data_IF_290322159286
#
_entry.id   IF_290322159286
#
_cell.length_a   1.000
_cell.length_b   1.000
_cell.length_c   1.000
_cell.angle_alpha   90.00
_cell.angle_beta   90.00
_cell.angle_gamma   90.00
#
_symmetry.space_group_name_H-M   'P 1'
#
loop_
_entity.id
_entity.type
_entity.pdbx_description
1 polymer ?
#
# COMPACT_ATOMS: atom_id res chain seq x y z
N UNK A 1 2.62 -16.91 18.08
CA UNK A 1 1.13 -15.77 17.69
C UNK A 1 0.63 -15.98 16.58
N UNK A 2 -0.68 -16.65 16.27
CA UNK A 2 -1.25 -16.89 14.93
C UNK A 2 -1.96 -15.33 14.30
N UNK A 3 -1.17 -14.74 13.54
CA UNK A 3 -1.55 -13.73 12.82
C UNK A 3 -2.72 -13.95 11.68
N UNK A 4 -3.23 -15.10 11.77
CA UNK A 4 -3.99 -14.95 10.45
C UNK A 4 -5.26 -14.19 10.29
N UNK A 5 -5.80 -13.73 9.14
CA UNK A 5 -6.62 -13.07 8.52
C UNK A 5 -7.93 -13.67 8.18
N UNK A 6 -7.93 -14.81 9.00
CA UNK A 6 -9.38 -15.48 8.54
C UNK A 6 -10.78 -14.65 8.89
N UNK A 7 -11.78 -14.51 7.84
CA UNK A 7 -13.14 -13.39 7.90
C UNK A 7 -12.46 -12.03 7.94
N UNK A 8 -11.12 -11.73 7.25
CA UNK A 8 -10.87 -10.46 7.14
C UNK A 8 -11.44 -10.40 5.29
N UNK A 9 -11.95 -9.18 5.06
CA UNK A 9 -12.28 -8.71 4.07
C UNK A 9 -10.83 -7.41 3.37
N UNK A 10 -9.88 -7.68 2.79
CA UNK A 10 -9.34 -6.64 2.43
C UNK A 10 -9.46 -5.84 0.95
N UNK A 11 -9.00 -4.55 0.69
CA UNK A 11 -9.08 -3.99 -0.46
C UNK A 11 -7.82 -3.52 -0.32
N UNK A 12 -6.72 -3.65 -1.73
CA UNK A 12 -5.64 -3.60 -2.12
C UNK A 12 -5.44 -3.02 -2.97
N UNK A 13 -4.94 -1.48 -3.27
CA UNK A 13 -4.50 -0.76 -4.65
C UNK A 13 -3.48 -0.94 -5.30
N UNK A 14 -3.50 -0.45 -6.39
CA UNK A 14 -2.18 -1.28 -6.96
C UNK A 14 -2.01 -2.69 -7.27
N UNK A 15 -2.94 -3.56 -7.69
CA UNK A 15 -2.49 -4.87 -7.02
C UNK A 15 -2.50 -5.59 -8.39
N UNK A 16 -2.33 -4.82 -9.19
CA UNK A 16 -1.72 -5.82 -10.89
C UNK A 16 -0.31 -6.34 -10.89
N UNK A 17 0.70 -5.79 -9.97
CA UNK A 17 1.82 -6.29 -9.79
C UNK A 17 2.63 -5.93 -8.34
N UNK A 18 3.80 -5.83 -8.53
CA UNK A 18 4.95 -5.67 -7.09
C UNK A 18 3.82 -6.12 -5.77
N UNK A 19 4.27 -5.58 -5.00
CA UNK A 19 3.78 -5.42 -3.68
C UNK A 19 2.28 -5.81 -3.35
N UNK A 20 1.80 -5.08 -4.23
CA UNK A 20 -0.14 -5.21 -4.57
C UNK A 20 -0.41 -6.66 -4.56
N UNK A 21 0.33 -7.67 -5.59
CA UNK A 21 -0.04 -8.80 -6.09
C UNK A 21 0.61 -9.56 -5.08
N UNK A 22 1.95 -9.49 -4.66
CA UNK A 22 2.37 -10.13 -3.44
C UNK A 22 1.71 -10.29 -2.11
N UNK A 23 1.17 -8.61 -1.72
CA UNK A 23 0.38 -8.80 -0.40
C UNK A 23 -1.32 -9.35 -0.71
N UNK A 24 -1.71 -9.61 -1.49
CA UNK A 24 -2.94 -10.31 -2.09
C UNK A 24 -2.34 -11.80 -2.46
N UNK A 25 -1.65 -12.53 -2.62
CA UNK A 25 -1.50 -14.19 -2.51
C UNK A 25 -1.04 -14.24 -0.76
N UNK A 26 -0.40 -13.41 -0.10
CA UNK A 26 -0.19 -12.90 1.29
C UNK A 26 -1.28 -13.47 2.31
N UNK A 27 -1.98 -12.28 1.66
CA UNK A 27 -3.51 -12.38 2.78
C UNK A 27 -4.68 -13.97 2.16
N UNK A 28 -4.20 -14.16 1.48
CA UNK A 28 -5.51 -14.91 0.86
C UNK A 28 -4.90 -16.55 1.36
N UNK A 29 -3.48 -16.61 1.01
CA UNK A 29 -2.96 -17.89 2.00
C UNK A 29 -3.43 -18.01 3.16
N UNK A 30 -3.33 -16.48 4.11
CA UNK A 30 -3.74 -16.36 5.62
C UNK A 30 -5.13 -16.36 5.98
N UNK A 31 -5.91 -16.47 5.00
CA UNK A 31 -7.43 -16.41 5.18
C UNK A 31 -8.49 -15.44 4.84
N UNK A 32 -7.36 -14.41 4.27
CA UNK A 32 -8.59 -13.16 4.11
C UNK A 32 -9.26 -13.24 2.76
N UNK A 33 -10.28 -12.23 2.29
CA UNK A 33 -11.38 -12.52 0.71
C UNK A 33 -10.29 -11.13 0.67
N UNK A 34 -9.99 -11.02 -0.75
CA UNK A 34 -9.24 -9.96 -1.37
C UNK A 34 -9.88 -9.12 -2.32
N UNK A 35 -10.14 -8.02 -2.47
CA UNK A 35 -10.64 -7.05 -3.42
C UNK A 35 -9.18 -6.62 -4.20
N UNK A 36 -9.25 -6.56 -5.54
CA UNK A 36 -7.91 -6.28 -6.02
C UNK A 36 -7.98 -4.96 -7.19
N UNK A 37 -8.21 -3.90 -6.70
CA UNK A 37 -8.13 -2.71 -7.31
C UNK A 37 -6.93 -1.80 -8.13
N UNK A 38 -7.16 -2.07 -9.50
CA UNK A 38 -5.69 -1.42 -10.20
C UNK A 38 -6.45 -1.33 -11.99
N UNK A 39 -5.71 -0.37 -12.73
CA UNK A 39 -5.80 -0.28 -14.52
C UNK A 39 -5.69 -1.26 -14.92
N UNK A 40 -4.70 -2.31 -14.64
CA UNK A 40 -4.71 -3.26 -15.81
C UNK A 40 -5.65 -4.21 -15.28
N UNK A 41 -6.54 -4.62 -16.38
CA UNK A 41 -8.00 -5.72 -15.40
C UNK A 41 -7.49 -6.99 -15.65
N UNK A 42 -6.63 -7.39 -17.04
CA UNK A 42 -6.29 -8.57 -17.41
C UNK A 42 -5.04 -9.12 -16.43
N UNK A 43 -4.55 -7.89 -16.01
CA UNK A 43 -3.40 -8.64 -14.37
C UNK A 43 -4.46 -9.26 -13.20
N UNK A 44 -5.53 -8.30 -13.48
CA UNK A 44 -6.40 -8.95 -12.22
C UNK A 44 -6.79 -10.10 -12.20
N UNK A 45 -7.45 -10.43 -13.58
CA UNK A 45 -7.87 -11.44 -13.72
C UNK A 45 -7.16 -12.62 -13.70
N UNK A 46 -6.06 -12.98 -14.37
CA UNK A 46 -5.33 -13.75 -14.21
C UNK A 46 -4.73 -14.02 -12.10
N UNK A 47 -4.40 -12.93 -11.68
CA UNK A 47 -4.43 -13.03 -10.35
C UNK A 47 -5.41 -13.73 -9.80
N UNK A 48 -6.98 -13.18 -10.22
CA UNK A 48 -7.96 -14.17 -9.43
C UNK A 48 -7.88 -15.59 -9.70
N UNK A 49 -8.19 -15.79 -11.06
CA UNK A 49 -7.63 -17.42 -11.25
C UNK A 49 -6.78 -18.28 -10.65
N UNK A 50 -5.21 -17.30 -10.37
CA UNK A 50 -4.82 -18.10 -9.56
C UNK A 50 -5.52 -17.95 -7.44
N UNK A 51 -5.67 -17.20 -7.45
CA UNK A 51 -6.16 -17.43 -6.08
C UNK A 51 -7.82 -17.69 -5.76
N UNK A 52 -8.21 -18.19 -6.56
CA UNK A 52 -9.76 -18.77 -6.67
C UNK A 52 -10.73 -17.43 -6.66
N UNK A 53 -11.48 -17.26 -7.52
CA UNK A 53 -13.27 -16.21 -7.21
C UNK A 53 -14.10 -16.68 -6.07
N UNK A 54 -13.80 -17.33 -5.10
CA UNK A 54 -14.16 -17.49 -3.93
C UNK A 54 -13.96 -16.52 -2.60
N UNK A 55 -12.22 -16.24 -2.88
CA UNK A 55 -11.14 -15.21 -2.15
C UNK A 55 -11.83 -14.35 -2.50
N UNK A 56 -11.23 -13.96 -3.73
CA UNK A 56 -10.18 -12.90 -4.79
C UNK A 56 -12.17 -12.59 -5.76
N UNK A 57 -11.60 -10.95 -5.99
CA UNK A 57 -12.57 -10.46 -7.18
C UNK A 57 -11.61 -8.92 -7.00
N UNK A 58 -11.46 -8.70 -8.70
CA UNK A 58 -10.80 -8.01 -9.73
C UNK A 58 -11.84 -6.87 -9.91
N UNK A 59 -10.99 -5.72 -9.81
CA UNK A 59 -12.53 -4.71 -10.00
C UNK A 59 -11.28 -3.44 -10.57
N UNK A 60 -11.65 -3.02 -11.91
CA UNK A 60 -11.12 -1.60 -12.39
C UNK A 60 -11.01 -0.63 -11.54
N UNK A 61 -9.97 0.00 -11.32
CA UNK A 61 -9.92 1.14 -10.49
C UNK A 61 -8.60 1.58 -10.75
N UNK A 62 -9.04 3.18 -10.51
CA UNK A 62 -8.16 4.21 -11.00
C UNK A 62 -8.45 5.00 -9.36
N UNK A 63 -6.89 5.05 -8.48
CA UNK A 63 -6.96 5.65 -7.44
C UNK A 63 -7.09 7.38 -7.65
N UNK A 64 -6.52 7.72 -8.93
CA UNK A 64 -7.12 9.28 -9.14
C UNK A 64 -8.19 9.69 -9.43
N UNK A 65 -9.58 8.58 -9.46
CA UNK A 65 -10.73 8.88 -10.00
C UNK A 65 -11.54 8.68 -8.64
N UNK A 66 -11.93 9.14 -8.16
CA UNK A 66 -13.13 9.10 -6.60
C UNK A 66 -14.65 8.53 -6.80
N UNK A 67 -15.03 8.60 -8.25
CA UNK A 67 -15.89 7.54 -8.44
C UNK A 67 -16.13 6.18 -8.84
N UNK A 68 -14.33 5.52 -9.66
CA UNK A 68 -13.88 5.00 -9.68
C UNK A 68 -13.74 4.02 -8.22
N UNK A 69 -13.17 4.63 -7.00
CA UNK A 69 -12.61 4.35 -5.54
C UNK A 69 -14.01 3.93 -5.40
N UNK A 70 -15.05 4.71 -5.33
CA UNK A 70 -16.57 4.83 -5.07
C UNK A 70 -16.96 2.94 -5.47
N UNK A 71 -16.91 2.77 -6.52
CA UNK A 71 -17.63 1.64 -7.27
C UNK A 71 -16.94 0.71 -6.97
N UNK A 72 -15.56 0.60 -6.73
CA UNK A 72 -14.41 -0.83 -6.28
C UNK A 72 -15.49 -1.01 -4.90
N UNK A 73 -15.33 -0.37 -4.04
CA UNK A 73 -15.96 -0.27 -2.41
C UNK A 73 -17.63 -1.02 -2.58
N UNK A 74 -18.09 -0.12 -3.84
CA UNK A 74 -19.74 -0.93 -3.42
C UNK A 74 -19.26 -2.25 -4.22
N UNK A 75 -18.65 -2.40 -5.03
CA UNK A 75 -18.71 -4.32 -5.36
C UNK A 75 -17.78 -4.96 -4.89
N UNK A 76 -16.75 -4.74 -3.70
CA UNK A 76 -16.32 -5.03 -2.74
C UNK A 76 -17.53 -5.75 -1.57
N UNK A 77 -18.29 -4.53 -1.41
CA UNK A 77 -19.34 -4.95 0.02
C UNK A 77 -20.68 -5.76 -1.12
N UNK A 78 -20.52 -5.64 -1.98
CA UNK A 78 -22.24 -6.76 -2.74
C UNK A 78 -21.22 -8.11 -2.66
N UNK A 79 -20.45 -8.10 -2.67
CA UNK A 79 -19.30 -9.35 -2.87
C UNK A 79 -19.02 -10.24 -1.79
N UNK A 80 -18.66 -9.48 -1.09
CA UNK A 80 -17.92 -10.17 0.23
C UNK A 80 -18.67 -8.98 1.73
N UNK A 81 -19.14 -8.26 1.39
CA UNK A 81 -19.44 -7.91 3.14
C UNK A 81 -18.47 -6.48 3.01
N UNK A 82 -18.41 -5.71 4.63
CA UNK A 82 -17.85 -4.30 4.36
C UNK A 82 -16.38 -4.92 4.58
N UNK A 83 -15.32 -4.09 3.37
CA UNK A 83 -14.34 -3.96 3.86
C UNK A 83 -13.44 -3.69 5.21
N UNK A 84 -13.06 -4.32 5.95
CA UNK A 84 -12.24 -4.17 7.27
C UNK A 84 -10.95 -4.01 7.48
N UNK A 85 -10.39 -4.60 5.91
CA UNK A 85 -8.76 -4.05 5.91
C UNK A 85 -8.65 -2.89 4.68
N UNK A 86 -7.65 -1.98 4.26
CA UNK A 86 -7.40 -1.26 3.11
C UNK A 86 -6.09 -0.96 3.04
N UNK A 87 -5.15 -1.51 2.00
CA UNK A 87 -3.84 -1.78 1.70
C UNK A 87 -3.76 -0.27 0.52
N UNK A 88 -3.66 1.05 0.79
CA UNK A 88 -3.34 2.08 0.02
C UNK A 88 -1.78 1.82 -0.46
N UNK A 89 -1.89 1.01 -1.59
CA UNK A 89 -0.29 0.47 -2.08
C UNK A 89 0.18 1.08 -3.45
N UNK A 90 -1.26 1.49 -4.32
CA UNK A 90 -0.83 2.21 -5.39
C UNK A 90 -0.13 3.54 -5.43
N UNK A 91 0.89 3.08 -6.76
CA UNK A 91 2.02 4.15 -6.19
C UNK A 91 2.86 4.09 -7.81
N UNK A 92 3.52 5.39 -8.19
CA UNK A 92 4.10 5.12 -9.68
C UNK A 92 5.61 6.42 -9.15
N UNK A 93 6.60 6.53 -10.05
CA UNK A 93 7.54 7.35 -10.10
C UNK A 93 7.98 7.80 -10.74
N UNK A 94 8.22 8.96 -11.08
CA UNK A 94 8.70 9.64 -12.48
C UNK A 94 10.19 9.95 -12.37
N UNK A 95 11.24 9.81 -12.95
CA UNK A 95 12.48 9.48 -12.33
C UNK A 95 12.77 11.16 -13.44
N UNK A 96 13.87 11.82 -12.75
CA UNK A 96 14.82 12.55 -13.35
C UNK A 96 14.83 13.89 -12.43
N UNK A 97 15.79 14.86 -13.27
CA UNK A 97 16.14 15.99 -12.54
C UNK A 97 15.25 17.11 -12.06
N UNK A 98 15.23 17.70 -10.68
CA UNK A 98 14.14 18.62 -10.38
C UNK A 98 13.36 19.64 -11.46
N UNK A 99 15.15 19.83 -12.21
CA UNK A 99 14.67 20.92 -13.08
C UNK A 99 14.27 20.84 -14.58
N UNK A 100 14.29 19.36 -14.69
CA UNK A 100 13.64 18.83 -16.14
C UNK A 100 12.03 17.96 -16.12
N UNK A 101 12.06 17.76 -15.07
CA UNK A 101 10.80 16.85 -14.63
C UNK A 101 9.33 17.94 -15.78
N UNK A 102 8.57 17.84 -16.11
CA UNK A 102 7.75 18.01 -16.26
C UNK A 102 6.53 18.43 -15.12
N UNK A 103 5.85 19.58 -15.37
CA UNK A 103 4.34 19.83 -14.63
C UNK A 103 3.53 18.56 -14.36
N UNK A 104 3.39 17.83 -15.64
CA UNK A 104 2.44 16.79 -16.04
C UNK A 104 2.97 15.51 -14.92
N UNK A 105 4.23 15.29 -15.19
CA UNK A 105 5.02 14.25 -14.54
C UNK A 105 4.89 14.57 -12.64
N UNK A 106 5.13 15.58 -12.74
CA UNK A 106 4.54 15.79 -11.01
C UNK A 106 3.17 15.77 -10.77
N UNK A 107 2.41 16.22 -11.50
CA UNK A 107 0.76 16.21 -10.96
C UNK A 107 0.65 14.88 -11.10
N UNK A 108 1.16 13.65 -12.14
CA UNK A 108 0.72 12.77 -12.23
C UNK A 108 1.15 11.50 -10.56
N UNK A 109 3.10 12.10 -10.55
CA UNK A 109 3.28 11.46 -9.33
C UNK A 109 2.56 12.14 -7.53
N UNK A 110 1.72 12.99 -7.22
CA UNK A 110 1.02 13.67 -6.41
C UNK A 110 -0.86 13.18 -6.76
N UNK A 111 -1.11 12.82 -8.14
CA UNK A 111 -2.11 12.33 -8.37
C UNK A 111 -2.30 11.02 -7.62
N UNK A 112 -1.56 10.37 -7.67
CA UNK A 112 -1.63 8.78 -8.00
C UNK A 112 -1.17 8.61 -6.56
N UNK A 113 0.46 9.15 -5.88
CA UNK A 113 0.86 8.42 -4.71
C UNK A 113 0.31 9.15 -3.45
N UNK A 114 -0.17 10.56 -3.53
CA UNK A 114 -0.99 11.52 -2.26
C UNK A 114 -2.52 11.36 -2.34
N UNK A 115 -3.27 11.72 -3.50
CA UNK A 115 -4.29 12.19 -3.28
C UNK A 115 -5.09 11.08 -3.60
N UNK A 116 -4.53 10.01 -4.44
CA UNK A 116 -4.93 8.58 -4.29
C UNK A 116 -5.61 7.65 -3.38
N UNK A 117 -3.92 7.92 -2.09
CA UNK A 117 -4.08 7.12 -0.95
C UNK A 117 -4.66 8.17 0.09
N UNK A 118 -4.81 9.08 -0.02
CA UNK A 118 -6.18 10.03 0.74
C UNK A 118 -7.41 9.45 0.53
N UNK A 119 -7.68 9.37 -0.73
CA UNK A 119 -9.33 8.99 -1.23
C UNK A 119 -9.60 7.83 -1.46
N UNK A 120 -8.43 6.50 -1.27
CA UNK A 120 -8.54 5.46 -1.14
C UNK A 120 -8.92 5.30 0.69
N UNK A 121 -7.75 5.26 1.37
CA UNK A 121 -7.72 5.54 2.89
C UNK A 121 -9.21 6.28 3.89
N UNK A 122 -9.65 7.34 2.70
CA UNK A 122 -11.09 8.24 3.35
C UNK A 122 -12.29 7.03 3.01
N UNK A 123 -12.72 6.79 1.65
CA UNK A 123 -13.57 5.92 1.49
C UNK A 123 -13.49 5.20 2.28
N UNK A 124 -12.59 3.98 2.82
CA UNK A 124 -12.55 3.01 3.39
C UNK A 124 -13.22 3.15 5.09
N UNK A 125 -12.06 3.62 5.66
CA UNK A 125 -13.01 4.83 6.90
C UNK A 125 -13.93 5.47 7.07
N UNK A 126 -14.83 6.00 5.85
CA UNK A 126 -16.29 6.23 5.86
C UNK A 126 -17.16 5.04 5.80
N UNK A 127 -16.66 3.93 4.77
CA UNK A 127 -17.48 2.59 5.03
C UNK A 127 -17.51 2.01 6.09
N UNK A 128 -15.83 1.80 7.46
CA UNK A 128 -16.59 0.89 8.34
C UNK A 128 -16.72 1.98 9.52
N UNK A 129 -17.10 3.49 9.19
CA UNK A 129 -17.44 4.63 10.35
C UNK A 129 -19.03 3.86 10.39
N UNK A 130 -19.58 3.42 9.34
CA UNK A 130 -20.81 4.00 8.37
C UNK A 130 -21.57 2.26 9.00
N UNK A 131 -20.61 1.21 9.03
CA UNK A 131 -20.68 -0.14 9.63
C UNK A 131 -20.41 -0.20 11.07
N UNK A 132 -20.22 0.48 11.75
CA UNK A 132 -20.28 0.93 13.70
C UNK A 132 -18.96 -0.29 13.83
N UNK A 133 -17.57 0.22 13.49
CA UNK A 133 -16.43 -0.61 13.93
C UNK A 133 -15.84 -0.15 15.02
N UNK A 134 -16.64 1.04 15.35
CA UNK A 134 -16.25 2.01 16.64
C UNK A 134 -15.85 1.20 17.78
N UNK A 135 -17.08 0.19 17.79
CA UNK A 135 -17.23 -0.58 19.17
C UNK A 135 -16.16 -2.22 19.16
N UNK A 136 -16.09 -2.38 18.05
CA UNK A 136 -15.08 -3.51 17.55
C UNK A 136 -13.99 -3.42 17.67
N UNK A 137 -13.26 -2.09 17.18
CA UNK A 137 -11.97 -1.83 17.09
C UNK A 137 -11.55 -2.17 15.50
N UNK A 138 -12.27 -3.43 14.64
CA UNK A 138 -11.86 -4.05 13.40
C UNK A 138 -11.12 -3.22 12.49
N UNK A 139 -11.43 -2.06 11.95
CA UNK A 139 -10.49 -1.01 11.10
C UNK A 139 -9.06 -1.42 11.28
N UNK A 140 -8.68 -1.28 9.62
CA UNK A 140 -7.30 -1.48 9.36
C UNK A 140 -6.96 -0.96 8.28
N UNK A 141 -6.09 0.01 8.65
CA UNK A 141 -5.34 0.96 6.87
C UNK A 141 -4.16 0.74 7.36
N UNK A 142 -3.76 0.28 6.18
CA UNK A 142 -1.82 0.57 6.26
C UNK A 142 -2.00 1.35 4.91
N UNK A 143 -0.90 2.19 4.41
CA UNK A 143 -0.68 3.22 4.20
C UNK A 143 0.80 2.76 3.17
N UNK A 144 1.28 2.52 2.06
CA UNK A 144 2.41 1.97 1.79
C UNK A 144 3.36 3.08 1.51
N UNK A 145 3.87 3.80 2.36
CA UNK A 145 5.12 4.47 2.17
C UNK A 145 6.25 4.62 1.60
N UNK A 146 7.58 4.99 1.86
CA UNK A 146 8.65 3.77 1.39
C UNK A 146 10.24 5.15 2.53
N UNK A 147 11.05 3.96 2.43
CA UNK A 147 12.04 4.89 2.66
C UNK A 147 12.59 6.73 2.35
N UNK A 148 12.63 6.52 1.01
CA UNK A 148 13.03 7.77 0.66
C UNK A 148 11.87 9.36 0.92
N UNK A 149 11.01 8.80 1.92
CA UNK A 149 10.16 9.89 2.87
C UNK A 149 10.78 10.50 3.75
N UNK A 150 12.12 9.77 4.31
CA UNK A 150 13.24 10.27 5.12
C UNK A 150 14.89 10.27 4.46
N UNK A 151 15.22 9.76 3.16
CA UNK A 151 16.23 9.67 2.78
C UNK A 151 16.36 10.85 1.75
N UNK A 152 17.34 11.57 1.21
CA UNK A 152 17.81 12.15 0.17
C UNK A 152 18.59 11.67 -0.60
N UNK A 153 17.71 11.53 -2.38
CA UNK A 153 18.37 11.11 -3.32
C UNK A 153 18.55 12.34 -4.37
N UNK A 154 18.55 11.94 -5.25
CA UNK A 154 18.88 12.87 -6.70
C UNK A 154 18.02 12.00 -7.86
N UNK A 155 16.81 12.71 -8.22
CA UNK A 155 16.34 12.32 -9.49
C UNK A 155 14.62 11.91 -8.85
N UNK A 156 14.44 11.96 -7.57
CA UNK A 156 12.99 11.48 -7.58
C UNK A 156 12.17 12.23 -6.42
N UNK A 157 12.26 13.34 -6.41
CA UNK A 157 12.15 14.83 -5.65
C UNK A 157 10.44 14.42 -5.53
N UNK A 158 9.80 14.50 -6.37
CA UNK A 158 8.27 14.82 -6.24
C UNK A 158 7.52 13.21 -5.53
N UNK A 159 8.13 12.05 -5.98
CA UNK A 159 8.54 10.57 -5.25
C UNK A 159 8.33 10.79 -3.71
N UNK A 160 9.95 11.32 -3.35
CA UNK A 160 9.84 11.56 -1.95
C UNK A 160 9.40 12.16 -1.29
N UNK A 161 8.86 13.36 -1.48
CA UNK A 161 7.91 14.51 -1.19
C UNK A 161 6.58 14.17 -1.11
N UNK A 162 5.69 12.97 -1.75
CA UNK A 162 4.54 12.48 -1.78
C UNK A 162 4.63 11.08 -0.58
N UNK A 163 5.72 10.59 -0.78
CA UNK A 163 5.55 9.43 0.70
C UNK A 163 5.88 10.11 1.81
N UNK A 164 6.69 10.74 1.80
CA UNK A 164 7.21 11.89 2.82
C UNK A 164 5.41 12.21 3.85
N UNK A 165 4.69 12.93 2.77
CA UNK A 165 3.40 13.36 2.94
C UNK A 165 2.57 11.98 3.01
N UNK A 166 2.73 11.26 2.78
CA UNK A 166 1.82 10.14 3.29
C UNK A 166 2.52 9.32 4.53
N UNK A 167 3.82 9.44 4.89
CA UNK A 167 3.82 9.16 6.72
C UNK A 167 2.84 9.74 7.28
N UNK A 168 3.41 11.34 7.46
CA UNK A 168 2.54 12.32 7.94
C UNK A 168 0.94 11.96 7.80
N UNK A 169 0.53 11.58 7.19
CA UNK A 169 -0.80 11.70 6.23
C UNK A 169 -1.32 10.38 7.63
N UNK A 170 -0.74 9.45 7.41
CA UNK A 170 -0.83 7.80 8.63
C UNK A 170 -0.92 8.57 9.64
N UNK A 171 -0.21 9.23 10.25
CA UNK A 171 -0.53 10.20 11.49
C UNK A 171 -1.83 10.94 11.99
N UNK A 172 -2.39 11.57 10.98
CA UNK A 172 -2.80 12.37 10.76
C UNK A 172 -4.82 11.74 10.98
N UNK A 173 -4.16 10.77 9.90
CA UNK A 173 -5.83 9.73 10.04
C UNK A 173 -5.80 8.71 10.89
N UNK A 174 -4.79 8.46 11.83
CA UNK A 174 -4.82 7.93 13.15
C UNK A 174 -5.29 8.16 14.27
N UNK A 175 -4.50 9.34 14.15
CA UNK A 175 -5.90 10.70 15.30
C UNK A 175 -6.71 10.76 15.01
N UNK A 176 -7.68 11.18 13.67
CA UNK A 176 -8.82 11.70 13.69
C UNK A 176 -9.84 10.39 13.72
N UNK A 177 -9.31 9.00 13.51
CA UNK A 177 -10.14 7.75 13.05
C UNK A 177 -10.17 7.04 14.45
N UNK A 178 -9.07 6.91 15.27
CA UNK A 178 -8.83 6.24 16.50
C UNK A 178 -10.47 5.82 16.95
N UNK A 179 -11.03 6.73 17.58
CA UNK A 179 -12.42 6.43 18.40
C UNK A 179 -12.98 6.15 17.41
N UNK A 180 -13.25 6.02 16.31
CA UNK A 180 -14.17 5.09 15.57
C UNK A 180 -13.66 3.83 15.39
N UNK A 181 -12.65 3.36 16.11
CA UNK A 181 -12.34 1.81 16.22
C UNK A 181 -11.37 1.18 14.79
N UNK A 182 -10.62 2.97 14.10
CA UNK A 182 -10.25 2.26 13.19
C UNK A 182 -8.35 2.37 13.50
N UNK A 183 -7.56 1.93 12.72
CA UNK A 183 -6.43 1.97 12.93
C UNK A 183 -5.44 1.81 11.85
N UNK A 184 -4.29 3.09 11.81
CA UNK A 184 -4.28 3.41 10.66
C UNK A 184 -2.09 4.06 11.10
N UNK A 185 -1.70 2.56 9.88
CA UNK A 185 -0.35 2.68 10.09
C UNK A 185 0.22 2.82 8.84
N UNK A 186 1.66 3.47 8.45
CA UNK A 186 2.23 3.54 7.45
C UNK A 186 3.67 2.40 7.47
N UNK A 187 3.89 1.49 6.29
CA UNK A 187 4.67 0.84 5.99
C UNK A 187 6.01 1.30 5.20
N UNK A 188 7.36 1.67 5.42
CA UNK A 188 7.84 2.39 5.16
C UNK A 188 9.32 0.75 4.34
N UNK A 189 8.93 0.74 2.90
CA UNK A 189 9.44 0.10 2.31
C UNK A 189 11.08 0.36 2.14
N UNK A 190 12.24 -0.55 2.29
CA UNK A 190 13.40 0.26 1.69
C UNK A 190 13.52 -0.32 -0.05
N UNK A 191 14.82 -0.10 -1.36
CA UNK A 191 14.81 -1.13 -2.05
C UNK A 191 14.67 -2.10 -1.85
N UNK A 192 13.68 -2.55 -3.09
CA UNK A 192 13.27 -4.21 -3.10
C UNK A 192 12.58 -4.05 -4.81
N UNK A 193 13.48 -4.79 -5.23
CA UNK A 193 12.91 -5.33 -6.78
C UNK A 193 11.58 -5.09 -7.18
N UNK A 194 11.36 -4.36 -7.65
CA UNK A 194 9.35 -4.12 -8.31
C UNK A 194 9.83 -4.09 -9.40
N UNK A 195 8.54 -3.62 -10.57
CA UNK A 195 8.33 -3.35 -11.38
C UNK A 195 8.56 -2.04 -11.64
N UNK A 196 8.24 -0.89 -10.60
CA UNK A 196 8.59 0.61 -10.44
C UNK A 196 10.07 0.51 -10.64
N UNK A 197 10.68 -0.01 -9.74
CA UNK A 197 12.05 -0.20 -9.47
C UNK A 197 13.37 -0.13 -11.25
N UNK A 198 12.42 -0.98 -12.11
CA UNK A 198 12.67 -0.98 -13.34
C UNK A 198 13.90 -1.49 -13.44
N UNK A 199 15.22 -1.32 -14.18
CA UNK A 199 16.52 -1.77 -14.49
C UNK A 199 17.27 -1.20 -13.55
N UNK A 200 16.83 -0.12 -12.78
CA UNK A 200 18.19 1.00 -12.52
C UNK A 200 19.23 -0.30 -11.59
N UNK A 201 18.67 -0.56 -11.08
CA UNK A 201 19.80 -2.19 -9.77
C UNK A 201 20.39 -2.59 -10.73
N UNK A 202 20.03 -2.93 -11.82
CA UNK A 202 21.02 -3.52 -13.15
C UNK A 202 21.88 -2.47 -13.71
N UNK A 203 21.77 -1.46 -13.54
CA UNK A 203 23.10 -0.49 -14.29
C UNK A 203 24.24 -0.24 -13.15
N UNK A 204 25.03 -0.17 -13.55
CA UNK A 204 26.69 0.51 -12.49
C UNK A 204 25.98 1.01 -11.67
N UNK A 205 25.36 2.17 -11.83
CA UNK A 205 24.76 2.98 -10.78
C UNK A 205 24.13 2.32 -9.42
N UNK A 206 22.93 1.55 -9.89
CA UNK A 206 22.20 0.66 -9.63
C UNK A 206 23.38 -0.22 -8.40
N UNK A 207 24.21 -0.89 -9.07
CA UNK A 207 24.69 -1.94 -8.39
C UNK A 207 26.12 -0.98 -7.55
N UNK A 208 26.45 -0.02 -7.44
CA UNK A 208 26.73 1.22 -6.42
C UNK A 208 26.21 1.24 -5.52
N UNK A 209 24.75 1.54 -5.77
CA UNK A 209 24.32 1.74 -5.06
C UNK A 209 23.96 0.90 -3.97
N UNK A 210 23.77 -0.47 -4.10
CA UNK A 210 23.72 -1.97 -3.32
C UNK A 210 25.19 -2.16 -2.72
N UNK A 211 26.10 -1.98 -3.42
CA UNK A 211 27.11 -1.98 -2.85
C UNK A 211 27.57 -1.35 -1.66
N UNK A 212 26.99 0.41 -1.57
CA UNK A 212 27.03 0.98 -0.31
C UNK A 212 25.87 0.62 1.09
N UNK A 213 24.92 0.03 0.35
CA UNK A 213 24.20 -0.38 1.72
C UNK A 213 24.89 -1.39 2.95
N UNK A 214 23.83 -1.13 3.70
CA UNK A 214 25.43 -2.03 5.23
C UNK A 214 25.28 -3.63 4.72
N UNK A 215 24.04 -3.98 4.29
CA UNK A 215 24.06 -5.29 3.91
C UNK A 215 24.48 -5.71 2.66
N UNK A 216 24.78 -4.34 1.93
CA UNK A 216 24.92 -5.25 0.59
C UNK A 216 24.32 -5.37 -0.81
N UNK A 217 22.74 -5.78 -0.16
CA UNK A 217 22.06 -6.39 -0.57
C UNK A 217 20.50 -5.47 -1.02
N UNK A 218 19.89 -5.67 -2.08
CA UNK A 218 18.22 -5.87 -1.95
C UNK A 218 17.61 -6.17 -0.93
N UNK A 219 16.61 -5.48 -0.54
CA UNK A 219 15.57 -6.35 0.47
C UNK A 219 14.93 -7.14 -0.04
N UNK A 220 14.69 -8.51 0.27
CA UNK A 220 14.07 -9.44 -0.20
C UNK A 220 11.96 -9.02 -0.21
N UNK A 221 11.42 -9.15 -0.76
CA UNK A 221 9.76 -8.50 -0.63
C UNK A 221 9.24 -9.36 0.44
N UNK A 222 9.27 -10.73 0.59
CA UNK A 222 9.02 -11.53 1.80
C UNK A 222 9.27 -11.07 3.09
N UNK A 223 10.34 -9.51 3.28
CA UNK A 223 10.19 -8.91 4.15
C UNK A 223 9.00 -8.15 5.16
N UNK A 224 8.11 -7.72 4.26
CA UNK A 224 7.24 -6.86 3.87
C UNK A 224 5.86 -7.83 4.81
N UNK A 225 5.74 -9.25 4.74
CA UNK A 225 5.14 -10.44 5.16
C UNK A 225 4.67 -10.11 6.38
N UNK A 226 5.70 -10.27 7.62
CA UNK A 226 5.13 -10.34 8.53
C UNK A 226 4.94 -9.04 9.66
N UNK A 227 5.45 -7.98 8.90
CA UNK A 227 5.03 -6.46 9.11
C UNK A 227 3.67 -6.55 8.89
N UNK A 228 3.43 -6.46 7.51
CA UNK A 228 1.65 -6.24 7.07
C UNK A 228 0.97 -7.19 7.35
N UNK A 229 0.73 -8.58 7.73
CA UNK A 229 0.39 -9.50 8.41
C UNK A 229 -0.30 -8.94 10.17
N UNK A 230 0.85 -8.51 10.67
CA UNK A 230 0.68 -7.93 11.79
C UNK A 230 0.25 -6.80 11.66
N UNK A 231 0.04 -6.01 11.14
CA UNK A 231 -0.93 -4.07 11.04
C UNK A 231 -2.09 -4.53 10.47
N UNK A 232 -2.54 -5.74 9.76
CA UNK A 232 -3.67 -6.02 9.27
C UNK A 232 -4.67 -6.85 9.95
N UNK A 233 -3.78 -7.47 11.25
CA UNK A 233 -4.24 -8.72 12.08
C UNK A 233 -5.41 -8.01 13.20
N UNK A 234 -5.61 -8.43 14.67
CA UNK A 234 -6.18 -8.23 15.48
C UNK A 234 -4.99 -7.65 16.49
N UNK A 235 -3.84 -8.54 16.15
CA UNK A 235 -2.31 -8.14 16.98
C UNK A 235 -1.81 -7.07 17.25
N UNK A 236 -2.44 -6.27 16.05
CA UNK A 236 -2.29 -4.76 16.13
C UNK A 236 -3.74 -3.63 16.99
N UNK A 237 -4.12 -4.34 17.76
CA UNK A 237 -5.62 -3.52 18.17
C UNK A 237 -4.78 -2.15 18.64
N UNK A 238 -3.47 -2.56 19.30
CA UNK A 238 -3.65 -1.64 20.06
C UNK A 238 -2.12 -0.24 19.26
N UNK A 239 -2.46 -0.67 17.89
CA UNK A 239 -1.22 0.20 17.11
C UNK A 239 -1.61 0.57 15.89
N UNK A 240 -1.53 2.05 16.86
CA UNK A 240 -2.52 3.15 15.66
C UNK A 240 -1.16 4.52 15.09
N UNK A 241 -1.31 4.90 13.88
CA UNK A 241 -0.06 6.06 13.96
C UNK A 241 1.35 5.72 13.71
N UNK A 242 1.52 4.77 13.74
CA UNK A 242 3.41 4.09 13.52
C UNK A 242 3.50 4.00 12.23
N UNK A 243 4.67 4.49 11.75
CA UNK A 243 5.60 4.11 10.93
C UNK A 243 6.58 3.19 10.63
N UNK A 244 6.93 2.29 9.93
CA UNK A 244 7.07 0.82 10.28
C UNK A 244 8.12 1.03 9.07
N UNK A 245 9.55 1.03 9.32
CA UNK A 245 10.35 1.19 8.01
C UNK A 245 11.13 -0.33 7.99
N UNK A 246 11.25 -1.02 7.06
CA UNK A 246 11.36 -2.39 6.69
C UNK A 246 12.10 -2.46 5.05
N UNK A 247 13.80 -2.18 5.58
CA UNK A 247 14.93 -1.85 5.05
C UNK A 247 15.61 -2.57 4.76
N UNK A 248 15.85 -3.99 6.08
CA UNK A 248 17.20 -4.16 5.88
C UNK A 248 18.24 -3.33 6.87
N UNK A 249 17.88 -2.33 7.08
CA UNK A 249 19.00 -1.14 7.41
C UNK A 249 19.81 -0.50 6.22
N UNK A 250 18.84 0.19 5.40
CA UNK A 250 19.48 0.44 3.86
C UNK A 250 19.60 1.88 4.49
N UNK A 251 18.48 2.14 5.19
CA UNK A 251 19.17 4.08 5.81
C UNK A 251 19.83 4.43 6.91
N UNK A 252 20.59 3.05 7.65
CA UNK A 252 21.56 3.45 8.69
C UNK A 252 22.91 4.09 8.41
#
# INVERSE_FOLDING_TARGET
MHLGMEGRIALITGASSGFGAHFARLLVAEGARVVLGARRTDRLAALVAELGEDKALAVAMDVTDEASLIAAFDAAESRFGTVDTVIANAGVSEDGRSTDVTAAQIANVVATNFTGVYLTAREGARRMIAAGFRDSGRGRIVLIGSITAELTAQGDAAYAASKAGVAHLGRQFAREWVRQGINVNTIQPGYIQTEIAGDWFQTEGGQRQIAAFHRKRMCPIEALDAPLLFLCSDASLHVTGATLTVDDGQVL
#
